data_IF_778785840221
#
_entry.id   IF_778785840221
#
_cell.length_a   1.000
_cell.length_b   1.000
_cell.length_c   1.000
_cell.angle_alpha   90.00
_cell.angle_beta   90.00
_cell.angle_gamma   90.00
#
_symmetry.space_group_name_H-M   'P 1'
#
loop_
_entity.id
_entity.type
_entity.pdbx_description
1 polymer ?
#
# COMPACT_ATOMS: atom_id res chain seq x y z
N UNK A 1 -8.91 9.04 10.81
CA UNK A 1 -8.67 7.38 10.81
C UNK A 1 -6.92 7.40 11.87
N UNK A 2 -7.55 6.78 12.87
CA UNK A 2 -6.60 7.03 13.96
C UNK A 2 -5.21 6.20 14.10
N UNK A 3 -4.04 6.88 13.60
CA UNK A 3 -2.80 6.55 13.67
C UNK A 3 -2.31 6.18 15.26
N UNK A 4 -2.72 4.98 15.60
CA UNK A 4 -2.37 4.68 16.69
C UNK A 4 -0.62 4.91 16.44
N UNK A 5 -0.13 5.71 17.39
CA UNK A 5 1.16 6.04 17.48
C UNK A 5 1.88 4.60 18.76
N UNK A 6 2.26 3.60 18.12
CA UNK A 6 2.72 2.25 18.62
C UNK A 6 3.66 3.22 19.75
N UNK A 7 3.42 3.11 21.18
CA UNK A 7 4.64 3.79 21.95
C UNK A 7 5.63 3.10 22.04
N UNK A 8 6.89 3.67 22.39
CA UNK A 8 8.44 3.34 21.50
C UNK A 8 8.90 2.11 22.88
N UNK A 9 8.50 1.97 23.69
CA UNK A 9 8.35 0.69 24.46
C UNK A 9 7.81 -0.86 23.97
N UNK A 10 6.62 -0.19 23.07
CA UNK A 10 5.79 -1.74 22.55
C UNK A 10 6.52 -2.43 21.49
N UNK A 11 7.71 -1.36 20.51
CA UNK A 11 8.62 -1.38 19.46
C UNK A 11 9.74 -2.29 19.64
N UNK A 12 10.14 -1.91 21.20
CA UNK A 12 11.39 -2.65 21.68
C UNK A 12 11.08 -4.18 21.97
N UNK A 13 10.04 -4.13 22.80
CA UNK A 13 9.51 -5.43 23.28
C UNK A 13 9.30 -6.21 21.46
N UNK A 14 8.86 -5.85 20.62
CA UNK A 14 8.54 -6.88 19.63
C UNK A 14 9.87 -7.00 18.98
N UNK A 15 10.49 -5.96 18.68
CA UNK A 15 12.20 -5.78 18.29
C UNK A 15 13.10 -7.42 19.01
N UNK A 16 12.69 -7.23 20.54
CA UNK A 16 13.41 -8.41 21.21
C UNK A 16 12.81 -10.16 20.77
N UNK A 17 11.27 -10.16 20.76
CA UNK A 17 10.56 -11.04 20.32
C UNK A 17 11.19 -11.68 18.92
N UNK A 18 11.61 -10.68 18.33
CA UNK A 18 11.08 -11.27 16.55
C UNK A 18 13.18 -11.27 16.30
N UNK A 19 13.90 -10.60 16.61
CA UNK A 19 15.32 -10.48 16.58
C UNK A 19 15.96 -12.24 16.35
N UNK A 20 15.76 -12.89 17.61
CA UNK A 20 16.16 -14.53 17.29
C UNK A 20 15.78 -15.21 16.48
N UNK A 21 14.40 -15.10 15.71
CA UNK A 21 14.28 -16.12 15.04
C UNK A 21 14.33 -15.49 13.76
N UNK A 22 14.18 -14.39 13.36
CA UNK A 22 15.03 -13.72 12.24
C UNK A 22 16.63 -14.19 12.10
N UNK A 23 17.23 -13.97 13.28
CA UNK A 23 18.63 -14.47 13.51
C UNK A 23 18.82 -15.90 12.96
N UNK A 24 17.75 -16.75 13.73
CA UNK A 24 18.09 -18.29 13.58
C UNK A 24 17.71 -18.41 11.76
N UNK A 25 16.70 -18.11 11.41
CA UNK A 25 16.82 -17.88 9.87
C UNK A 25 17.49 -17.62 8.66
N UNK A 26 18.01 -16.20 9.31
CA UNK A 26 19.36 -15.99 8.66
C UNK A 26 20.47 -17.12 8.59
N UNK A 27 21.07 -17.37 10.09
CA UNK A 27 22.23 -18.24 9.99
C UNK A 27 21.82 -19.50 9.22
N UNK A 28 20.77 -20.45 9.07
CA UNK A 28 20.25 -21.03 8.28
C UNK A 28 20.41 -21.06 6.90
N UNK A 29 19.86 -19.95 6.59
CA UNK A 29 20.58 -19.57 5.24
C UNK A 29 21.71 -19.43 4.68
N UNK A 30 22.56 -18.66 5.86
CA UNK A 30 23.99 -18.51 5.61
C UNK A 30 24.60 -19.92 5.59
N UNK A 31 24.17 -21.06 6.71
CA UNK A 31 25.01 -22.24 5.97
C UNK A 31 24.26 -23.01 5.12
N UNK A 32 23.13 -23.06 4.25
CA UNK A 32 22.97 -23.66 3.45
C UNK A 32 22.26 -23.29 2.25
N UNK A 33 22.16 -21.79 1.61
CA UNK A 33 21.74 -21.04 0.77
C UNK A 33 20.54 -21.39 -0.22
N UNK A 34 19.71 -21.83 0.75
CA UNK A 34 18.08 -22.66 -0.09
C UNK A 34 17.62 -22.02 -0.42
N UNK A 35 16.29 -22.69 -1.12
CA UNK A 35 15.39 -22.15 -2.24
C UNK A 35 14.10 -21.93 -0.83
N UNK A 36 14.05 -23.07 0.04
CA UNK A 36 13.32 -23.20 1.31
C UNK A 36 13.80 -22.07 2.30
N UNK A 37 15.28 -21.92 2.62
CA UNK A 37 15.43 -20.53 3.36
C UNK A 37 15.18 -19.31 2.95
N UNK A 38 15.18 -19.38 1.71
CA UNK A 38 14.46 -17.79 1.06
C UNK A 38 12.65 -17.81 1.40
N UNK A 39 12.31 -18.61 1.43
CA UNK A 39 10.29 -19.02 1.48
C UNK A 39 10.79 -18.58 3.11
N UNK A 40 11.58 -19.21 4.04
CA UNK A 40 11.48 -18.53 5.45
C UNK A 40 11.55 -17.18 5.75
N UNK A 41 12.58 -16.74 4.41
CA UNK A 41 12.37 -15.20 4.39
C UNK A 41 11.56 -13.93 4.17
N UNK A 42 10.63 -14.97 2.95
CA UNK A 42 9.50 -14.01 2.64
C UNK A 42 8.22 -14.39 3.54
N UNK A 43 7.98 -15.58 4.10
CA UNK A 43 7.14 -15.91 5.57
C UNK A 43 7.75 -14.82 6.39
N UNK A 44 8.28 -14.79 6.63
CA UNK A 44 8.78 -14.19 7.80
C UNK A 44 8.33 -12.66 7.70
N UNK A 45 8.77 -11.64 6.22
CA UNK A 45 8.31 -10.57 5.97
C UNK A 45 6.58 -10.30 5.92
N UNK A 46 6.35 -11.46 5.54
CA UNK A 46 4.46 -11.60 5.26
C UNK A 46 4.30 -11.40 7.26
N UNK A 47 4.46 -12.28 7.69
CA UNK A 47 4.22 -12.11 9.59
C UNK A 47 4.30 -10.96 10.01
N UNK A 48 5.73 -10.36 9.72
CA UNK A 48 6.28 -8.83 10.23
C UNK A 48 5.04 -7.62 9.48
N UNK A 49 4.68 -8.37 8.59
CA UNK A 49 3.71 -7.19 8.52
C UNK A 49 1.92 -7.56 9.40
N UNK A 50 1.89 -8.56 9.45
CA UNK A 50 0.60 -9.34 9.99
C UNK A 50 0.68 -8.58 11.47
N UNK A 51 1.71 -8.67 12.34
CA UNK A 51 2.14 -8.00 13.39
C UNK A 51 2.56 -6.45 13.34
N UNK A 52 2.35 -5.97 12.57
CA UNK A 52 1.86 -3.97 12.25
C UNK A 52 3.58 -3.50 12.16
N UNK A 53 4.56 -4.44 12.08
CA UNK A 53 6.00 -3.86 11.59
C UNK A 53 5.98 -2.59 10.39
N UNK A 54 6.24 -1.87 10.57
CA UNK A 54 7.25 -0.92 9.33
C UNK A 54 8.50 -1.64 9.17
N UNK A 55 8.83 -1.22 7.29
CA UNK A 55 10.11 -1.88 6.93
C UNK A 55 11.09 -1.44 7.36
N UNK A 56 11.20 -0.11 8.51
CA UNK A 56 12.25 0.52 8.82
C UNK A 56 12.45 -0.74 10.19
N UNK A 57 11.77 -1.06 11.09
CA UNK A 57 11.30 -1.90 11.95
C UNK A 57 12.08 -3.24 11.14
N UNK A 58 11.96 -3.85 10.36
CA UNK A 58 12.33 -4.91 9.70
C UNK A 58 14.13 -4.23 9.14
N UNK A 59 14.31 -3.51 8.95
CA UNK A 59 15.72 -3.07 8.36
C UNK A 59 16.48 -3.18 9.96
N UNK A 60 16.14 -2.27 11.03
CA UNK A 60 16.62 -2.44 12.60
C UNK A 60 16.83 -4.32 13.10
N UNK A 61 16.18 -4.79 12.67
CA UNK A 61 15.80 -5.90 13.19
C UNK A 61 17.34 -7.12 12.59
N UNK A 62 17.32 -6.66 10.95
CA UNK A 62 18.10 -7.31 10.42
C UNK A 62 19.94 -6.68 10.49
N UNK A 63 20.06 -5.98 10.73
CA UNK A 63 20.65 -5.21 11.45
C UNK A 63 21.50 -5.83 12.63
N UNK A 64 20.77 -5.45 13.44
CA UNK A 64 21.39 -5.98 15.00
C UNK A 64 21.59 -7.98 14.81
N UNK A 65 20.61 -8.82 13.77
CA UNK A 65 20.99 -9.81 13.31
C UNK A 65 22.28 -10.01 12.88
N UNK A 66 22.55 -9.19 11.24
CA UNK A 66 23.80 -9.33 11.00
C UNK A 66 25.51 -9.15 11.89
N UNK A 67 25.18 -7.72 12.99
CA UNK A 67 25.84 -7.78 13.77
C UNK A 67 26.08 -8.57 14.98
N UNK A 68 24.89 -9.40 15.40
CA UNK A 68 25.51 -10.44 15.98
C UNK A 68 26.43 -12.25 15.44
N UNK A 69 26.04 -12.18 13.98
CA UNK A 69 26.67 -13.00 13.24
C UNK A 69 27.88 -12.33 12.55
N UNK A 70 28.27 -11.03 12.51
CA UNK A 70 29.51 -10.38 11.80
C UNK A 70 30.54 -9.93 13.04
N UNK A 71 29.78 -10.64 14.79
CA UNK A 71 30.73 -10.33 15.81
C UNK A 71 31.55 -11.76 16.22
N UNK A 72 31.64 -12.47 15.40
CA UNK A 72 32.35 -13.97 15.45
C UNK A 72 33.77 -13.60 14.30
N UNK A 73 34.78 -14.18 15.06
CA UNK A 73 36.11 -14.35 14.30
C UNK A 73 35.93 -14.51 13.19
N UNK A 74 35.73 -13.98 11.63
CA UNK A 74 36.12 -14.16 10.21
C UNK A 74 37.12 -13.71 9.59
N UNK A 75 37.15 -14.37 8.57
CA UNK A 75 38.10 -13.80 7.39
C UNK A 75 37.39 -12.30 6.32
N UNK A 76 37.93 -11.83 5.72
CA UNK A 76 37.42 -11.22 5.03
C UNK A 76 36.74 -11.34 4.25
N UNK A 77 37.06 -12.54 3.32
CA UNK A 77 36.31 -13.62 2.26
C UNK A 77 35.02 -13.73 2.71
N UNK A 78 34.84 -14.58 4.46
CA UNK A 78 33.68 -14.38 4.65
C UNK A 78 33.01 -13.56 5.25
N UNK A 79 33.16 -12.40 5.19
CA UNK A 79 32.51 -11.30 5.43
C UNK A 79 31.78 -11.20 4.37
N UNK A 80 32.36 -10.65 3.36
CA UNK A 80 31.82 -10.38 2.04
C UNK A 80 30.98 -11.44 1.81
N UNK A 81 31.09 -13.13 1.67
CA UNK A 81 30.20 -13.87 1.37
C UNK A 81 28.78 -13.27 1.92
N UNK A 82 29.14 -13.45 3.64
CA UNK A 82 27.52 -13.19 4.68
C UNK A 82 27.06 -12.02 4.29
N UNK A 83 27.81 -10.79 3.59
CA UNK A 83 26.66 -9.42 3.35
C UNK A 83 26.38 -9.91 2.09
N UNK A 84 26.75 -10.49 0.80
CA UNK A 84 25.86 -11.07 -0.05
C UNK A 84 25.05 -11.53 0.22
N UNK A 85 24.83 -12.60 0.82
CA UNK A 85 24.10 -13.68 1.27
C UNK A 85 22.92 -12.79 2.33
N UNK A 86 23.41 -12.40 3.26
CA UNK A 86 22.48 -11.40 3.50
C UNK A 86 21.49 -10.35 3.25
N UNK A 87 22.26 -9.88 2.22
CA UNK A 87 21.50 -8.70 1.19
C UNK A 87 20.17 -9.44 0.60
N UNK A 88 20.81 -10.58 -0.27
CA UNK A 88 19.58 -11.89 -0.35
C UNK A 88 18.27 -11.90 0.43
N UNK A 89 18.84 -12.31 1.59
CA UNK A 89 17.78 -12.83 2.35
C UNK A 89 17.18 -11.51 3.21
N UNK A 90 17.81 -10.30 3.18
CA UNK A 90 16.62 -9.44 3.61
C UNK A 90 15.66 -9.00 2.65
N UNK A 91 16.12 -8.80 0.81
CA UNK A 91 15.65 -8.52 0.08
C UNK A 91 14.67 -9.67 -0.14
N UNK A 92 14.37 -10.51 -0.10
CA UNK A 92 13.02 -11.67 -0.09
C UNK A 92 12.73 -10.99 1.10
N UNK A 93 13.13 -11.19 2.29
CA UNK A 93 12.01 -10.69 3.49
C UNK A 93 11.27 -9.53 2.90
N UNK A 94 11.60 -8.64 2.00
CA UNK A 94 10.93 -7.31 1.68
C UNK A 94 9.69 -7.58 0.94
N UNK A 95 10.35 -8.75 -0.21
CA UNK A 95 9.20 -8.44 -1.38
C UNK A 95 7.50 -8.75 -0.51
N UNK A 96 6.96 -8.78 0.59
CA UNK A 96 5.82 -8.90 0.59
C UNK A 96 5.43 -7.70 0.84
N UNK A 97 5.82 -6.48 1.48
CA UNK A 97 5.94 -5.06 2.07
C UNK A 97 6.14 -4.40 0.65
N UNK A 98 7.20 -4.68 -0.51
CA UNK A 98 7.27 -3.98 -1.61
C UNK A 98 5.62 -4.63 -2.36
N UNK A 99 5.26 -5.50 -2.73
CA UNK A 99 3.74 -6.20 -2.44
C UNK A 99 2.54 -5.08 -2.81
N UNK A 100 2.12 -5.42 -1.33
CA UNK A 100 1.57 -4.65 -0.59
C UNK A 100 1.75 -3.13 -1.38
N UNK A 101 2.44 -2.29 -1.17
CA UNK A 101 2.88 -0.97 -1.56
C UNK A 101 2.50 -0.40 -2.96
N UNK A 102 2.56 -1.53 -3.83
CA UNK A 102 2.10 -1.43 -5.60
C UNK A 102 0.77 -2.24 -5.39
N UNK A 103 0.26 -2.97 -4.80
CA UNK A 103 -1.38 -3.38 -4.55
C UNK A 103 -2.11 -2.45 -4.63
N UNK A 104 -1.66 -1.28 -3.53
CA UNK A 104 -2.51 0.08 -2.85
C UNK A 104 -2.00 0.58 -3.71
N UNK A 105 -0.90 1.35 -4.31
CA UNK A 105 -0.69 1.94 -5.49
C UNK A 105 -1.65 2.01 -6.86
N UNK A 106 -1.74 0.47 -7.32
CA UNK A 106 -2.84 -0.29 -8.10
C UNK A 106 -4.14 0.37 -8.01
N UNK A 107 -4.80 -0.06 -6.46
CA UNK A 107 -5.83 0.17 -6.02
C UNK A 107 -6.45 1.78 -6.40
N UNK A 108 -5.50 2.64 -5.53
CA UNK A 108 -5.38 4.56 -5.88
C UNK A 108 -5.93 5.00 -6.99
N UNK A 109 -4.92 4.52 -8.00
CA UNK A 109 -4.79 4.65 -9.29
C UNK A 109 -6.30 4.58 -10.28
N UNK A 110 -6.82 3.54 -9.89
CA UNK A 110 -8.21 2.86 -10.31
C UNK A 110 -9.06 3.59 -9.75
N UNK A 111 -9.35 3.64 -7.99
CA UNK A 111 -10.62 4.71 -7.59
C UNK A 111 -10.40 5.80 -8.14
N UNK A 112 -9.14 6.76 -8.13
CA UNK A 112 -9.17 8.04 -8.70
C UNK A 112 -9.57 8.03 -10.43
N UNK A 113 -9.35 7.00 -11.05
CA UNK A 113 -10.08 7.24 -12.34
C UNK A 113 -11.41 6.70 -12.23
N UNK A 114 -12.06 5.72 -11.61
CA UNK A 114 -13.67 5.74 -11.50
C UNK A 114 -14.23 6.90 -10.79
N UNK A 115 -13.07 7.51 -9.89
CA UNK A 115 -13.95 9.10 -9.14
C UNK A 115 -14.22 10.02 -10.61
N UNK A 116 -12.93 10.07 -11.00
CA UNK A 116 -12.84 11.24 -12.18
C UNK A 116 -13.95 11.13 -13.48
N UNK A 117 -14.45 9.55 -13.88
CA UNK A 117 -15.30 9.12 -14.61
C UNK A 117 -16.79 9.64 -13.62
N UNK A 118 -17.01 9.41 -12.43
CA UNK A 118 -18.50 9.45 -12.08
C UNK A 118 -18.60 11.05 -11.76
N UNK A 119 -17.53 12.04 -11.34
CA UNK A 119 -17.42 13.31 -11.56
C UNK A 119 -18.24 13.81 -13.13
N UNK A 120 -17.40 13.44 -14.25
CA UNK A 120 -17.81 13.48 -15.30
C UNK A 120 -19.18 13.51 -15.45
N UNK A 121 -19.95 12.54 -15.17
CA UNK A 121 -20.80 11.84 -15.58
C UNK A 121 -21.95 12.55 -14.71
N UNK A 122 -21.67 12.73 -13.30
CA UNK A 122 -22.53 14.04 -12.87
C UNK A 122 -22.67 15.58 -13.68
N UNK A 123 -21.68 15.93 -13.69
CA UNK A 123 -21.81 16.95 -14.58
C UNK A 123 -21.94 16.93 -15.70
N UNK A 124 -22.20 16.22 -16.74
CA UNK A 124 -22.51 15.67 -17.79
C UNK A 124 -24.40 15.47 -17.43
N UNK A 125 -24.88 14.91 -16.93
CA UNK A 125 -26.23 14.47 -16.77
C UNK A 125 -26.61 16.02 -16.03
N UNK A 126 -26.20 16.66 -15.12
CA UNK A 126 -26.60 17.61 -14.33
C UNK A 126 -26.87 18.75 -15.55
N UNK A 127 -25.68 18.96 -16.57
CA UNK A 127 -26.17 19.83 -17.77
C UNK A 127 -27.20 19.49 -18.25
N UNK A 128 -27.30 17.88 -18.82
CA UNK A 128 -28.39 17.51 -19.52
C UNK A 128 -29.84 18.27 -18.81
N UNK A 129 -29.99 17.63 -18.01
CA UNK A 129 -31.16 18.13 -16.96
C UNK A 129 -31.14 19.46 -16.44
N UNK A 130 -30.36 20.57 -16.39
CA UNK A 130 -30.59 22.10 -16.58
C UNK A 130 -30.89 22.32 -18.25
N UNK A 131 -30.38 21.95 -19.33
CA UNK A 131 -30.97 22.39 -20.40
C UNK A 131 -32.30 21.80 -20.52
N UNK A 132 -32.58 20.54 -20.35
CA UNK A 132 -34.05 19.79 -20.39
C UNK A 132 -35.09 20.73 -19.34
N UNK A 133 -35.04 21.39 -18.09
CA UNK A 133 -35.67 22.42 -17.73
C UNK A 133 -35.64 23.47 -18.32
N UNK A 134 -34.74 24.34 -18.81
CA UNK A 134 -35.00 25.86 -19.47
C UNK A 134 -35.61 25.24 -20.49
N UNK A 135 -35.53 24.38 -21.52
CA UNK A 135 -36.20 24.12 -23.04
C UNK A 135 -37.82 23.90 -22.19
N UNK A 136 -38.07 23.23 -21.03
CA UNK A 136 -39.17 22.82 -20.61
C UNK A 136 -40.25 24.21 -20.33
N UNK A 137 -39.23 25.15 -19.41
CA UNK A 137 -39.94 26.63 -19.33
C UNK A 137 -39.79 27.54 -20.31
N UNK A 138 -39.60 27.40 -21.66
CA UNK A 138 -39.39 28.13 -22.87
C UNK A 138 -40.81 27.52 -23.43
N UNK A 139 -41.26 26.10 -23.27
CA UNK A 139 -42.59 25.84 -24.08
C UNK A 139 -43.69 26.26 -23.28
N UNK A 140 -43.22 26.11 -22.05
CA UNK A 140 -44.57 26.29 -20.98
C UNK A 140 -45.04 28.08 -21.37
N UNK A 141 -44.00 28.55 -21.68
CA UNK A 141 -44.04 30.47 -21.72
C UNK A 141 -45.14 30.24 -22.61
N UNK A 142 -43.98 29.67 -23.98
CA UNK A 142 -44.65 30.11 -24.97
C UNK A 142 -46.05 29.53 -25.64
N UNK A 143 -46.52 28.69 -24.70
CA UNK A 143 -48.04 27.61 -24.87
C UNK A 143 -48.92 28.84 -24.07
N UNK A 144 -48.32 29.52 -22.68
CA UNK A 144 -48.97 30.52 -22.47
C UNK A 144 -49.59 31.96 -23.05
N UNK A 145 -48.29 32.15 -23.97
CA UNK A 145 -48.38 33.38 -24.56
C UNK A 145 -49.43 33.06 -25.64
N UNK A 146 -49.28 31.86 -26.35
CA UNK A 146 -50.42 31.22 -27.76
C UNK A 146 -51.89 31.65 -27.04
N UNK A 147 -52.22 30.75 -25.67
CA UNK A 147 -53.37 31.26 -25.08
C UNK A 147 -53.76 32.43 -25.08
N UNK A 148 -53.15 33.16 -24.84
CA UNK A 148 -53.53 35.03 -24.15
C UNK A 148 -53.99 35.16 -25.31
N UNK A 149 -52.93 34.88 -26.52
CA UNK A 149 -53.55 35.78 -27.65
C UNK A 149 -54.70 35.34 -28.01
N UNK A 150 -55.20 34.00 -28.24
CA UNK A 150 -56.77 33.20 -28.99
C UNK A 150 -57.31 33.54 -27.88
N UNK A 151 -56.85 34.18 -26.26
CA UNK A 151 -58.61 35.03 -25.80
C UNK A 151 -58.63 36.03 -26.28
N UNK A 152 -57.67 37.37 -26.68
CA UNK A 152 -58.18 38.66 -26.70
C UNK A 152 -58.28 38.82 -28.02
N UNK A 153 -58.52 37.92 -29.28
CA UNK A 153 -58.82 37.67 -30.50
C UNK A 153 -60.16 36.99 -30.49
N UNK A 154 -60.69 36.67 -29.55
CA UNK A 154 -62.18 36.80 -29.42
C UNK A 154 -63.13 37.77 -28.95
#
# INVERSE_FOLDING_TARGET
MSQAILEPESVRATLEQLLEPYANALENYLAGGSEESLAQAYEFGRKAIEAGMGVVDVAVVHQHALAMILSHPLLPEECTKIAGAAERFFTECLAPYEMIIRGFREANDELSRLNQTLEQQVAERTHELEAACQNLEKTVDATVQAIASMVESR
#
